data_IF_925700411231
#
_entry.id   IF_925700411231
#
_cell.length_a   1.000
_cell.length_b   1.000
_cell.length_c   1.000
_cell.angle_alpha   90.00
_cell.angle_beta   90.00
_cell.angle_gamma   90.00
#
_symmetry.space_group_name_H-M   'P 1'
#
loop_
_entity.id
_entity.type
_entity.pdbx_description
1 polymer ?
#
# COMPACT_ATOMS: atom_id res chain seq x y z
N UNK A 1 23.84 -19.24 -9.64
CA UNK A 1 23.26 -18.17 -9.39
C UNK A 1 24.07 -18.39 -7.54
N UNK A 2 24.31 -17.23 -7.07
CA UNK A 2 25.06 -17.22 -5.68
C UNK A 2 24.03 -17.38 -4.47
N UNK A 3 22.87 -16.74 -5.02
CA UNK A 3 21.60 -17.52 -4.38
C UNK A 3 20.15 -17.80 -5.64
N UNK A 4 19.39 -18.45 -5.33
CA UNK A 4 18.12 -18.62 -6.10
C UNK A 4 17.19 -18.62 -5.23
N UNK A 5 16.98 -17.68 -4.46
CA UNK A 5 15.94 -17.81 -3.63
C UNK A 5 14.44 -17.92 -4.03
N UNK A 6 14.15 -17.55 -4.99
CA UNK A 6 12.94 -17.71 -6.27
C UNK A 6 13.07 -19.07 -6.58
N UNK A 7 13.68 -19.83 -6.70
CA UNK A 7 13.71 -21.24 -7.43
C UNK A 7 13.95 -20.93 -8.93
N UNK A 8 14.25 -19.78 -9.21
CA UNK A 8 13.96 -19.61 -10.65
C UNK A 8 14.71 -20.74 -11.68
N UNK A 9 14.09 -21.29 -12.26
CA UNK A 9 14.59 -21.89 -13.78
C UNK A 9 15.10 -21.29 -15.09
N UNK A 10 13.93 -20.72 -15.65
CA UNK A 10 14.34 -19.72 -17.05
C UNK A 10 14.01 -18.50 -16.77
N UNK A 11 15.31 -17.84 -16.78
CA UNK A 11 15.56 -16.30 -16.75
C UNK A 11 14.79 -15.72 -18.10
N UNK A 12 14.75 -16.20 -19.42
CA UNK A 12 14.53 -15.52 -20.08
C UNK A 12 12.90 -16.11 -20.92
N UNK A 13 12.04 -15.67 -20.96
CA UNK A 13 10.73 -16.23 -21.12
C UNK A 13 10.61 -16.45 -22.44
N UNK A 14 10.98 -15.46 -23.16
CA UNK A 14 10.49 -14.87 -24.40
C UNK A 14 11.93 -13.83 -25.04
N UNK A 15 12.07 -14.34 -26.60
CA UNK A 15 12.69 -13.28 -27.48
C UNK A 15 12.01 -13.03 -28.85
N UNK A 16 11.20 -12.22 -28.78
CA UNK A 16 10.59 -12.12 -30.42
C UNK A 16 10.96 -10.62 -31.42
N UNK A 17 11.22 -10.81 -32.52
CA UNK A 17 11.59 -9.42 -33.55
C UNK A 17 10.54 -8.83 -33.54
N UNK A 18 10.48 -7.24 -33.31
CA UNK A 18 9.33 -6.50 -33.15
C UNK A 18 10.12 -5.26 -34.26
N UNK A 19 8.88 -4.62 -34.47
CA UNK A 19 8.88 -3.05 -35.74
C UNK A 19 8.37 -1.97 -35.15
N UNK A 20 9.46 -1.16 -34.65
CA UNK A 20 9.45 0.15 -34.03
C UNK A 20 10.49 1.19 -34.39
N UNK A 21 9.66 2.62 -34.22
CA UNK A 21 10.40 3.70 -34.77
C UNK A 21 10.97 3.57 -33.07
N UNK A 22 12.13 4.57 -33.01
CA UNK A 22 12.83 5.57 -32.11
C UNK A 22 12.27 7.10 -31.95
N UNK A 23 11.78 7.33 -31.30
CA UNK A 23 11.25 8.11 -30.13
C UNK A 23 12.31 9.79 -30.78
N UNK A 24 14.05 9.07 -30.61
CA UNK A 24 15.04 10.27 -30.63
C UNK A 24 15.21 10.61 -32.31
N UNK A 25 14.91 12.00 -32.48
CA UNK A 25 14.97 12.61 -33.76
C UNK A 25 14.09 11.70 -34.59
N UNK A 26 13.36 12.41 -35.89
CA UNK A 26 12.84 12.43 -36.88
C UNK A 26 13.79 11.52 -38.16
N UNK A 27 13.40 10.44 -38.25
CA UNK A 27 14.00 9.57 -39.29
C UNK A 27 13.20 8.68 -40.77
N UNK A 28 12.11 9.54 -40.82
CA UNK A 28 11.33 8.92 -41.81
C UNK A 28 9.61 7.95 -40.49
N UNK A 29 9.12 7.48 -41.27
CA UNK A 29 8.01 6.36 -41.03
C UNK A 29 8.79 5.17 -41.17
N UNK A 30 9.97 4.71 -41.66
CA UNK A 30 10.84 3.51 -41.69
C UNK A 30 10.94 2.99 -40.46
N UNK A 31 10.15 1.56 -39.79
CA UNK A 31 10.47 1.27 -38.39
C UNK A 31 11.34 0.11 -38.87
N UNK A 32 12.25 -0.08 -37.79
CA UNK A 32 13.09 -0.61 -37.53
C UNK A 32 12.86 -2.22 -36.75
N UNK A 33 14.02 -3.29 -36.47
CA UNK A 33 14.03 -4.20 -36.24
C UNK A 33 14.56 -4.50 -35.11
N UNK A 34 13.81 -4.54 -33.84
CA UNK A 34 14.14 -4.55 -32.26
C UNK A 34 14.20 -6.24 -31.94
N UNK A 35 14.73 -6.51 -31.11
CA UNK A 35 14.64 -7.63 -30.03
C UNK A 35 13.68 -7.59 -28.78
N UNK A 36 12.62 -8.07 -28.78
CA UNK A 36 11.50 -7.65 -27.32
C UNK A 36 11.97 -8.98 -26.54
N UNK A 37 12.64 -9.24 -25.24
CA UNK A 37 13.55 -9.46 -24.48
C UNK A 37 12.52 -9.81 -23.14
N UNK A 38 11.81 -11.43 -23.22
CA UNK A 38 10.82 -10.94 -21.70
C UNK A 38 11.29 -11.67 -20.60
N UNK A 39 11.16 -11.19 -19.47
CA UNK A 39 12.33 -11.80 -18.89
C UNK A 39 10.97 -12.32 -17.47
N UNK A 40 11.35 -13.36 -16.64
CA UNK A 40 10.52 -13.88 -15.62
C UNK A 40 10.23 -13.40 -14.69
N UNK A 41 11.06 -12.27 -13.70
CA UNK A 41 11.69 -11.19 -12.65
C UNK A 41 11.72 -9.81 -13.14
N UNK A 42 11.09 -8.90 -12.71
CA UNK A 42 11.84 -7.79 -12.97
C UNK A 42 13.05 -7.20 -12.59
N UNK A 43 13.52 -7.79 -11.38
CA UNK A 43 14.75 -7.61 -11.16
C UNK A 43 16.06 -8.09 -11.88
N UNK A 44 15.74 -9.01 -12.56
CA UNK A 44 16.34 -9.88 -14.35
C UNK A 44 16.64 -8.32 -14.91
N UNK A 45 15.58 -7.44 -15.38
CA UNK A 45 16.58 -5.95 -16.42
C UNK A 45 17.31 -6.37 -16.02
N UNK A 46 17.65 -5.32 -14.61
CA UNK A 46 18.86 -4.88 -14.54
C UNK A 46 20.20 -6.00 -15.27
N UNK A 47 19.99 -6.83 -14.84
CA UNK A 47 21.06 -8.15 -14.64
C UNK A 47 21.11 -8.28 -16.39
N UNK A 48 20.19 -8.08 -17.06
CA UNK A 48 20.00 -8.50 -18.80
C UNK A 48 21.01 -7.43 -19.43
N UNK A 49 20.14 -6.25 -18.78
CA UNK A 49 21.08 -4.84 -19.45
C UNK A 49 22.77 -4.87 -19.32
N UNK A 50 23.03 -5.18 -18.25
CA UNK A 50 24.83 -5.17 -17.84
C UNK A 50 24.78 -6.35 -18.63
N UNK A 51 24.33 -7.35 -18.91
CA UNK A 51 24.99 -8.10 -20.04
C UNK A 51 25.42 -7.87 -21.68
N UNK A 52 24.09 -7.07 -21.97
CA UNK A 52 23.83 -6.71 -23.18
C UNK A 52 24.47 -5.73 -23.34
N UNK A 53 25.73 -4.84 -22.94
CA UNK A 53 26.30 -3.62 -22.82
C UNK A 53 26.91 -2.95 -24.24
N UNK A 54 27.10 -3.80 -25.06
CA UNK A 54 27.62 -3.66 -26.15
C UNK A 54 26.24 -3.28 -27.32
N UNK A 55 25.03 -3.41 -27.06
CA UNK A 55 24.38 -3.18 -27.99
C UNK A 55 23.61 -2.30 -27.79
N UNK A 56 23.07 -1.22 -28.29
CA UNK A 56 22.28 -0.37 -28.15
C UNK A 56 20.64 -0.68 -27.74
N UNK A 57 20.47 -0.24 -26.25
CA UNK A 57 19.25 -0.65 -25.55
C UNK A 57 18.44 0.67 -25.22
N UNK A 58 17.66 0.69 -25.93
CA UNK A 58 15.86 1.46 -25.76
C UNK A 58 15.16 1.36 -25.02
N UNK A 59 15.44 0.33 -24.06
CA UNK A 59 14.66 -0.10 -23.16
C UNK A 59 14.94 1.72 -21.91
N UNK A 60 14.05 2.23 -21.86
CA UNK A 60 13.74 3.36 -20.78
C UNK A 60 13.35 2.52 -19.47
N UNK A 61 14.55 2.64 -18.06
CA UNK A 61 14.42 1.88 -17.25
C UNK A 61 12.89 2.32 -16.64
N UNK A 62 12.07 2.35 -16.89
CA UNK A 62 10.61 2.24 -16.20
C UNK A 62 10.15 1.34 -15.29
N UNK A 63 9.97 1.90 -13.92
CA UNK A 63 9.53 0.92 -13.06
C UNK A 63 8.68 0.02 -13.48
N UNK A 64 8.66 -1.41 -12.92
CA UNK A 64 7.57 -2.33 -13.30
C UNK A 64 5.77 -1.86 -13.27
N UNK A 65 5.72 -1.57 -12.08
CA UNK A 65 3.98 -0.89 -11.66
C UNK A 65 4.34 0.02 -12.95
N UNK A 66 4.83 1.16 -13.33
CA UNK A 66 4.49 1.91 -14.67
C UNK A 66 4.52 1.18 -15.83
N UNK A 67 4.95 0.43 -16.12
CA UNK A 67 5.47 -0.65 -17.48
C UNK A 67 3.74 -1.23 -17.29
N UNK A 68 3.22 -2.14 -16.19
CA UNK A 68 2.20 -2.31 -15.70
C UNK A 68 1.38 -1.44 -16.41
N UNK A 69 0.99 0.02 -15.72
CA UNK A 69 -0.27 0.87 -15.93
C UNK A 69 -0.11 1.09 -17.16
N UNK A 70 0.84 1.44 -17.48
CA UNK A 70 0.94 1.74 -19.23
C UNK A 70 0.59 0.71 -20.62
N UNK A 71 0.71 -0.45 -20.12
CA UNK A 71 0.38 -1.56 -20.82
C UNK A 71 -0.96 -2.15 -20.70
N UNK A 72 -1.86 -1.69 -19.73
CA UNK A 72 -2.63 -2.41 -19.33
C UNK A 72 -4.08 -0.73 -19.21
N UNK A 73 -3.46 0.61 -19.39
CA UNK A 73 -4.53 1.34 -19.29
C UNK A 73 -4.67 1.91 -18.44
N UNK A 74 -3.68 1.44 -17.49
CA UNK A 74 -4.36 1.50 -15.79
C UNK A 74 -3.93 2.94 -15.67
N UNK A 75 -4.56 3.85 -14.91
CA UNK A 75 -3.91 5.31 -14.02
C UNK A 75 -4.04 5.14 -12.87
N UNK A 76 -3.57 6.22 -11.85
CA UNK A 76 -4.24 6.53 -10.75
C UNK A 76 -6.06 6.92 -10.08
N UNK A 77 -5.98 6.04 -9.37
CA UNK A 77 -7.52 6.27 -8.88
C UNK A 77 -7.88 5.78 -9.88
N UNK A 78 -8.33 5.28 -10.60
CA UNK A 78 -8.82 4.38 -11.46
C UNK A 78 -9.81 3.19 -10.97
N UNK A 79 -11.17 3.00 -11.73
CA UNK A 79 -12.05 2.15 -12.16
C UNK A 79 -11.64 1.27 -12.91
N UNK A 80 -11.47 -0.31 -12.06
CA UNK A 80 -11.11 -1.64 -12.43
C UNK A 80 -12.73 -2.57 -12.34
N UNK A 81 -12.85 -2.55 -13.40
CA UNK A 81 -13.56 -3.89 -14.33
C UNK A 81 -13.32 -5.57 -13.76
N UNK A 82 -13.53 -6.42 -13.18
CA UNK A 82 -13.67 -7.84 -13.01
C UNK A 82 -14.64 -8.43 -13.95
N UNK A 83 -14.86 -8.94 -15.47
CA UNK A 83 -15.80 -9.85 -15.99
C UNK A 83 -16.39 -10.81 -15.10
N UNK A 84 -17.49 -11.28 -15.29
CA UNK A 84 -17.69 -12.47 -14.85
C UNK A 84 -16.93 -13.90 -15.37
N UNK A 85 -16.70 -14.70 -15.19
CA UNK A 85 -15.91 -15.66 -15.19
C UNK A 85 -14.38 -15.50 -15.57
N UNK A 86 -13.73 -14.12 -15.50
CA UNK A 86 -12.64 -13.61 -15.84
C UNK A 86 -11.77 -13.46 -14.25
N UNK A 87 -12.24 -13.86 -13.19
CA UNK A 87 -11.59 -13.86 -11.75
C UNK A 87 -12.33 -15.20 -10.75
N UNK A 88 -11.36 -15.29 -10.16
CA UNK A 88 -11.36 -16.52 -9.03
C UNK A 88 -11.55 -15.96 -7.46
N UNK A 89 -12.88 -16.25 -6.94
CA UNK A 89 -12.65 -15.61 -5.27
C UNK A 89 -11.45 -16.71 -4.51
N UNK A 90 -10.59 -16.08 -3.35
CA UNK A 90 -9.93 -16.60 -2.95
C UNK A 90 -10.42 -17.44 -1.63
N UNK A 91 -10.45 -18.60 -0.80
CA UNK A 91 -10.68 -18.73 -0.01
C UNK A 91 -10.44 -19.86 0.52
N UNK A 92 -10.99 -20.52 1.51
CA UNK A 92 -10.21 -21.69 2.73
C UNK A 92 -10.03 -23.16 1.39
N UNK A 93 -10.38 -22.95 0.28
CA UNK A 93 -10.30 -24.04 -0.60
C UNK A 93 -9.22 -23.98 -2.26
N UNK A 94 -8.99 -22.68 -2.26
CA UNK A 94 -7.89 -22.04 -3.06
C UNK A 94 -6.73 -22.35 -3.40
N UNK A 95 -5.75 -22.62 -4.13
CA UNK A 95 -4.63 -23.02 -4.11
C UNK A 95 -3.82 -22.37 -3.06
N UNK A 96 -4.06 -20.91 -3.28
CA UNK A 96 -3.41 -20.16 -2.53
C UNK A 96 -4.63 -19.26 -1.45
N UNK A 97 -4.28 -19.35 0.03
CA UNK A 97 -5.24 -18.94 0.39
C UNK A 97 -4.87 -17.08 0.98
N UNK A 98 -6.30 -17.21 1.44
CA UNK A 98 -6.18 -15.61 1.33
C UNK A 98 -5.24 -14.51 2.31
N UNK A 99 -4.38 -13.90 2.30
CA UNK A 99 -3.53 -13.52 3.01
C UNK A 99 -3.31 -11.34 3.48
N UNK A 100 -4.75 -11.28 2.78
CA UNK A 100 -5.37 -9.84 3.31
C UNK A 100 -6.48 -9.91 4.21
N UNK A 101 -6.42 -8.76 4.68
CA UNK A 101 -7.91 -8.84 5.68
C UNK A 101 -9.23 -8.19 5.12
N UNK A 102 -8.90 -7.61 3.48
CA UNK A 102 -10.05 -7.26 2.63
C UNK A 102 -10.90 -8.02 2.90
N UNK A 103 -12.20 -7.52 2.48
CA UNK A 103 -13.55 -8.43 2.47
C UNK A 103 -13.32 -9.67 1.23
N UNK A 104 -13.03 -8.90 0.03
CA UNK A 104 -13.22 -9.69 -1.33
C UNK A 104 -11.36 -9.94 -1.45
N UNK A 105 -11.34 -11.61 -1.79
CA UNK A 105 -9.74 -11.17 -2.70
C UNK A 105 -9.27 -12.04 -3.48
N UNK A 106 -9.00 -11.82 -4.90
CA UNK A 106 -9.68 -12.01 -6.20
C UNK A 106 -8.21 -12.28 -7.02
N UNK A 107 -8.17 -13.60 -7.50
CA UNK A 107 -6.95 -14.00 -8.36
C UNK A 107 -7.91 -13.59 -9.88
N UNK A 108 -7.42 -12.88 -11.01
CA UNK A 108 -7.43 -12.60 -12.14
C UNK A 108 -6.19 -11.91 -13.30
N UNK A 109 -6.41 -12.78 -13.96
CA UNK A 109 -5.14 -12.25 -14.93
C UNK A 109 -4.76 -10.93 -15.77
N UNK A 110 -3.95 -10.41 -16.20
CA UNK A 110 -3.63 -9.02 -16.08
C UNK A 110 -4.53 -8.64 -17.45
N UNK A 111 -4.44 -9.68 -18.41
CA UNK A 111 -5.20 -9.44 -20.03
C UNK A 111 -6.54 -9.55 -19.54
N UNK A 112 -7.36 -9.66 -18.46
CA UNK A 112 -8.94 -10.10 -18.26
C UNK A 112 -9.67 -9.32 -17.40
N UNK A 113 -9.20 -8.23 -17.14
CA UNK A 113 -9.69 -7.05 -16.02
C UNK A 113 -9.98 -5.59 -17.41
N UNK A 114 -11.05 -4.84 -16.94
CA UNK A 114 -11.27 -3.67 -17.66
C UNK A 114 -10.80 -2.80 -17.20
N UNK A 115 -9.77 -2.00 -17.53
CA UNK A 115 -9.34 -0.48 -16.94
C UNK A 115 -10.46 0.77 -17.40
N UNK A 116 -11.26 1.75 -17.05
CA UNK A 116 -12.17 2.03 -17.56
C UNK A 116 -11.30 3.73 -17.18
N UNK A 117 -11.39 4.47 -18.59
CA UNK A 117 -11.16 5.91 -18.49
C UNK A 117 -11.76 7.08 -17.65
N UNK A 118 -10.92 7.67 -16.64
CA UNK A 118 -11.94 8.48 -15.71
C UNK A 118 -12.97 9.85 -15.89
N UNK A 119 -13.69 9.17 -17.36
CA UNK A 119 -14.80 10.38 -17.83
C UNK A 119 -16.44 9.60 -17.45
N UNK A 120 -17.07 10.16 -17.41
CA UNK A 120 -18.87 9.80 -17.42
C UNK A 120 -19.10 9.37 -15.68
N UNK A 121 -19.55 8.40 -15.76
CA UNK A 121 -20.12 7.43 -14.90
C UNK A 121 -18.93 7.10 -13.76
N UNK A 122 -17.52 6.79 -15.28
CA UNK A 122 -16.56 6.53 -13.76
C UNK A 122 -15.35 7.76 -13.65
N UNK A 123 -15.92 8.88 -13.73
CA UNK A 123 -15.33 9.95 -12.91
C UNK A 123 -15.86 10.06 -11.81
N UNK A 124 -16.55 9.16 -10.52
CA UNK A 124 -16.99 9.55 -9.32
C UNK A 124 -15.74 8.84 -8.93
N UNK A 125 -16.01 9.40 -7.56
CA UNK A 125 -15.22 8.83 -6.32
C UNK A 125 -15.79 7.68 -5.62
N UNK A 126 -14.64 6.59 -5.33
CA UNK A 126 -15.54 5.50 -4.05
C UNK A 126 -15.47 6.43 -2.57
N UNK A 127 -16.55 5.86 -2.41
CA UNK A 127 -16.74 6.45 -0.70
C UNK A 127 -15.34 5.83 0.31
N UNK A 128 -14.62 6.41 -0.07
CA UNK A 128 -13.15 5.98 1.16
C UNK A 128 -13.38 6.46 2.93
N UNK A 129 -13.11 5.47 3.21
CA UNK A 129 -13.00 5.82 5.01
C UNK A 129 -11.48 6.74 5.11
N UNK A 130 -12.02 7.70 5.72
CA UNK A 130 -10.51 8.43 6.43
C UNK A 130 -10.62 8.56 7.54
N UNK A 131 -9.65 8.14 8.39
CA UNK A 131 -9.18 8.24 10.11
C UNK A 131 -7.96 9.17 9.84
N UNK A 132 -8.67 10.32 10.60
CA UNK A 132 -7.51 11.27 11.14
C UNK A 132 -7.48 10.95 12.61
N UNK A 133 -6.33 10.75 12.86
CA UNK A 133 -5.55 11.03 14.12
C UNK A 133 -5.00 11.46 15.18
N UNK A 134 -4.44 11.63 16.70
CA UNK A 134 -3.12 12.47 16.99
C UNK A 134 -3.27 12.13 17.78
N UNK A 135 -2.06 12.04 18.99
CA UNK A 135 -1.79 11.33 19.93
C UNK A 135 -0.99 12.60 21.23
N UNK A 136 -1.09 12.37 22.46
CA UNK A 136 -0.95 12.83 23.51
C UNK A 136 0.23 11.83 23.66
N UNK A 137 1.52 12.62 24.84
CA UNK A 137 2.21 11.95 25.10
C UNK A 137 2.59 12.80 27.04
N UNK A 138 2.86 11.92 27.87
CA UNK A 138 3.35 12.27 28.79
C UNK A 138 4.75 12.82 29.48
N UNK A 139 5.26 13.99 28.75
CA UNK A 139 6.69 13.88 28.77
C UNK A 139 7.22 14.63 30.01
N UNK A 140 8.34 14.36 30.39
CA UNK A 140 9.41 15.02 31.13
C UNK A 140 9.45 16.79 30.87
N UNK A 141 9.76 17.15 32.37
CA UNK A 141 9.54 18.73 32.23
C UNK A 141 10.88 19.25 31.22
N UNK A 142 10.23 20.46 30.35
CA UNK A 142 11.48 20.79 29.29
C UNK A 142 12.15 20.02 28.75
N UNK A 143 11.65 18.96 28.34
CA UNK A 143 12.35 17.73 27.46
C UNK A 143 11.33 17.57 26.37
N UNK A 144 11.64 17.05 25.12
CA UNK A 144 10.78 16.38 24.26
C UNK A 144 10.56 15.29 24.39
N UNK A 145 9.43 14.76 24.45
CA UNK A 145 8.75 13.36 24.08
C UNK A 145 10.01 12.01 23.51
N UNK A 146 10.40 11.51 24.81
CA UNK A 146 11.41 10.49 23.88
C UNK A 146 10.33 8.76 24.15
N UNK A 147 10.52 7.94 23.01
CA UNK A 147 9.08 6.97 22.55
C UNK A 147 9.77 5.71 23.91
N UNK A 148 10.96 5.73 24.65
CA UNK A 148 11.34 4.84 26.09
C UNK A 148 11.11 5.43 26.72
N UNK A 149 10.39 6.31 27.17
CA UNK A 149 10.52 7.26 28.77
C UNK A 149 9.30 7.88 29.42
N UNK A 150 8.77 8.37 27.44
CA UNK A 150 7.58 9.29 28.10
C UNK A 150 6.38 7.99 27.29
N UNK A 151 5.64 8.17 27.99
CA UNK A 151 3.93 6.84 27.69
C UNK A 151 3.53 7.99 26.69
N UNK A 152 2.68 7.36 26.06
CA UNK A 152 1.62 7.70 25.10
C UNK A 152 0.46 7.52 25.77
N UNK A 153 -0.10 8.41 26.52
CA UNK A 153 -1.57 8.70 27.38
C UNK A 153 -2.66 8.78 26.84
N UNK A 154 -3.04 9.66 25.56
CA UNK A 154 -4.40 9.82 24.83
C UNK A 154 -4.26 9.36 23.48
N UNK A 155 -5.28 8.81 22.66
CA UNK A 155 -5.32 8.73 20.86
C UNK A 155 -6.58 9.01 20.64
N UNK A 156 -6.50 9.90 20.34
CA UNK A 156 -8.20 10.59 19.02
C UNK A 156 -7.95 10.22 18.19
N UNK A 157 -9.09 9.91 17.49
CA UNK A 157 -9.35 9.07 16.43
C UNK A 157 -10.62 9.99 16.38
N UNK A 158 -11.18 10.31 14.67
CA UNK A 158 -12.35 10.69 13.93
C UNK A 158 -12.12 10.11 12.60
N UNK A 159 -13.08 9.54 12.63
CA UNK A 159 -13.46 8.57 10.90
C UNK A 159 -14.46 9.18 10.01
N UNK A 160 -14.49 9.71 9.12
CA UNK A 160 -15.57 9.99 8.11
C UNK A 160 -15.29 9.30 6.94
N UNK A 161 -16.52 9.52 6.12
CA UNK A 161 -16.65 8.48 4.96
C UNK A 161 -16.49 10.10 3.61
N UNK A 162 -15.47 9.41 2.80
CA UNK A 162 -15.96 10.72 1.48
C UNK A 162 -17.02 11.01 1.13
N UNK A 163 -17.26 12.39 1.47
CA UNK A 163 -18.52 12.92 0.81
C UNK A 163 -19.32 13.06 1.91
N UNK A 164 -19.25 12.31 2.94
CA UNK A 164 -20.02 12.81 4.21
C UNK A 164 -19.97 14.13 4.77
N UNK A 165 -21.13 14.62 5.28
CA UNK A 165 -20.97 16.09 6.14
C UNK A 165 -20.42 15.71 7.69
N UNK A 166 -20.41 15.11 8.26
CA UNK A 166 -19.96 14.46 9.55
C UNK A 166 -19.30 13.20 9.47
N UNK A 167 -18.22 13.11 10.25
CA UNK A 167 -17.86 11.50 10.88
C UNK A 167 -18.61 10.87 11.55
N UNK A 168 -18.64 9.86 11.40
CA UNK A 168 -19.66 8.47 12.02
C UNK A 168 -18.60 7.90 13.02
N UNK A 169 -17.62 8.08 13.49
CA UNK A 169 -16.67 7.53 14.75
C UNK A 169 -16.10 8.70 15.01
N UNK A 170 -16.11 9.56 16.44
CA UNK A 170 -15.47 9.66 16.81
C UNK A 170 -15.25 9.67 18.53
N UNK A 171 -13.95 9.32 18.55
CA UNK A 171 -13.41 8.70 20.05
C UNK A 171 -11.99 9.29 20.31
N UNK A 172 -11.73 8.84 21.92
CA UNK A 172 -10.88 8.79 22.47
C UNK A 172 -10.25 7.78 23.09
N UNK A 173 -8.98 7.12 22.75
CA UNK A 173 -8.51 5.80 23.70
C UNK A 173 -7.41 6.87 25.22
N UNK A 174 -7.86 6.44 25.96
CA UNK A 174 -7.29 7.39 27.38
C UNK A 174 -6.61 5.82 28.58
N UNK A 175 -5.02 6.19 28.38
CA UNK A 175 -4.90 6.13 30.03
C UNK A 175 -5.38 6.90 31.11
N UNK A 176 -5.46 5.74 31.83
CA UNK A 176 -6.96 5.86 33.01
C UNK A 176 -7.85 6.43 32.55
N UNK A 177 -9.00 6.53 33.57
CA UNK A 177 -10.05 6.76 33.22
C UNK A 177 -10.58 8.50 32.85
N UNK A 178 -10.89 8.53 32.01
CA UNK A 178 -11.17 10.09 31.84
C UNK A 178 -13.20 10.62 31.44
N UNK A 179 -13.30 11.23 31.89
CA UNK A 179 -14.50 12.19 32.15
C UNK A 179 -14.93 11.66 30.62
N UNK A 180 -16.66 11.34 30.75
CA UNK A 180 -17.08 11.59 29.25
C UNK A 180 -17.48 12.52 28.57
N UNK A 181 -17.58 12.44 27.56
CA UNK A 181 -17.66 13.45 26.45
C UNK A 181 -18.42 13.67 25.74
N UNK A 182 -19.52 14.65 25.59
CA UNK A 182 -20.40 14.40 24.79
C UNK A 182 -20.29 14.58 23.16
N UNK A 183 -21.03 13.50 22.61
CA UNK A 183 -21.09 13.67 21.39
C UNK A 183 -19.47 12.70 20.53
N UNK A 184 -18.78 11.92 21.66
CA UNK A 184 -17.32 11.25 21.36
C UNK A 184 -17.37 10.16 22.19
N UNK A 185 -16.54 8.82 21.92
CA UNK A 185 -16.56 7.57 23.15
C UNK A 185 -15.48 8.21 23.96
N UNK A 186 -15.17 7.69 25.08
CA UNK A 186 -14.91 7.58 26.07
C UNK A 186 -13.74 6.34 25.90
N UNK A 187 -12.74 5.89 25.49
CA UNK A 187 -11.92 4.60 25.97
C UNK A 187 -11.21 4.49 27.07
N UNK A 188 -11.28 4.01 28.16
CA UNK A 188 -10.32 4.04 28.94
C UNK A 188 -9.44 2.78 29.14
N UNK A 189 -8.12 2.74 29.43
CA UNK A 189 -7.60 1.58 29.77
C UNK A 189 -6.63 1.48 30.83
N UNK A 190 -6.29 0.60 31.53
CA UNK A 190 -5.15 0.56 32.85
C UNK A 190 -3.82 0.61 32.65
N UNK A 191 -3.49 0.32 31.49
CA UNK A 191 -1.78 0.22 30.94
C UNK A 191 -1.45 0.90 29.35
N UNK A 192 -0.61 1.01 28.82
CA UNK A 192 -0.46 1.67 27.52
C UNK A 192 -0.39 0.55 27.06
N UNK A 193 -0.41 -0.44 27.03
CA UNK A 193 0.35 -1.99 26.15
C UNK A 193 -1.31 -1.92 25.84
N UNK A 194 -2.33 -2.27 26.57
CA UNK A 194 -3.81 -1.92 26.52
C UNK A 194 -4.29 -1.53 25.60
N UNK A 195 -3.86 -0.03 26.13
CA UNK A 195 -4.28 0.89 24.93
C UNK A 195 -3.66 0.91 23.76
N UNK A 196 -2.43 0.63 23.68
CA UNK A 196 -1.81 0.43 22.43
C UNK A 196 -2.31 -0.71 21.02
N UNK A 197 -2.74 -1.83 21.88
CA UNK A 197 -3.59 -3.18 21.36
C UNK A 197 -4.60 -3.29 20.95
N UNK A 198 -5.82 -2.15 21.52
CA UNK A 198 -6.74 -1.97 21.38
C UNK A 198 -6.71 -1.25 20.32
N UNK A 199 -6.29 0.48 20.41
CA UNK A 199 -6.39 1.02 19.04
C UNK A 199 -5.58 0.15 17.92
N UNK A 200 -4.57 -0.57 17.77
CA UNK A 200 -4.19 -1.32 16.71
C UNK A 200 -5.39 -1.86 16.03
N UNK A 201 -6.41 -2.74 16.84
CA UNK A 201 -7.49 -3.45 16.89
C UNK A 201 -8.19 -2.52 16.08
N UNK A 202 -8.55 -1.72 16.61
CA UNK A 202 -9.64 -0.40 15.97
C UNK A 202 -9.65 -0.17 14.87
N UNK A 203 -7.71 0.37 14.53
CA UNK A 203 -7.77 0.87 12.70
C UNK A 203 -7.65 -0.65 12.18
N UNK A 204 -7.63 -1.85 12.94
CA UNK A 204 -8.05 -2.95 11.43
C UNK A 204 -9.43 -3.16 11.49
N UNK A 205 -10.53 -2.85 12.81
CA UNK A 205 -11.54 -3.13 12.84
C UNK A 205 -12.33 -2.35 11.61
N UNK A 206 -11.48 -0.91 11.99
CA UNK A 206 -12.34 0.18 10.95
C UNK A 206 -11.82 0.13 9.28
N UNK A 207 -10.60 -0.30 8.92
CA UNK A 207 -9.97 -0.89 7.85
C UNK A 207 -10.38 0.44 6.91
N UNK A 208 -9.12 1.28 7.38
CA UNK A 208 -9.44 2.73 6.92
C UNK A 208 -8.43 2.51 5.11
N UNK A 209 -9.52 3.42 4.30
CA UNK A 209 -8.03 3.58 3.41
C UNK A 209 -7.01 4.64 2.88
N UNK A 210 -7.60 5.62 3.84
CA UNK A 210 -6.60 6.86 4.42
C UNK A 210 -6.37 7.10 5.72
N UNK A 211 -5.09 7.33 6.14
CA UNK A 211 -5.03 7.52 7.35
C UNK A 211 -4.47 8.86 6.99
N UNK A 212 -4.56 10.04 8.04
CA UNK A 212 -4.50 11.46 8.06
C UNK A 212 -4.17 11.87 9.54
N UNK A 213 -3.76 12.92 9.35
CA UNK A 213 -3.38 13.92 10.87
C UNK A 213 -2.14 14.75 10.24
N UNK A 214 -1.80 15.53 11.50
CA UNK A 214 -0.57 16.70 11.16
C UNK A 214 0.39 16.31 11.92
N UNK A 215 1.46 16.29 11.12
CA UNK A 215 2.73 15.68 11.56
C UNK A 215 2.78 14.23 12.04
N UNK A 216 1.96 13.49 10.99
CA UNK A 216 1.77 11.84 11.67
C UNK A 216 2.84 11.18 10.99
N UNK A 217 3.33 11.57 10.35
CA UNK A 217 4.29 10.65 9.56
C UNK A 217 6.00 10.76 10.01
N UNK A 218 6.16 12.44 10.77
CA UNK A 218 7.89 12.46 11.63
C UNK A 218 7.32 12.45 12.89
N UNK A 219 6.36 12.55 13.59
CA UNK A 219 5.69 12.10 15.10
C UNK A 219 5.15 10.90 15.30
N UNK A 220 3.74 10.92 15.21
CA UNK A 220 2.97 9.76 15.78
C UNK A 220 3.42 8.41 15.67
N UNK A 221 3.23 8.62 14.23
CA UNK A 221 3.81 6.68 13.55
C UNK A 221 4.99 6.86 13.78
N UNK A 222 5.85 7.18 13.80
CA UNK A 222 6.97 6.57 14.15
C UNK A 222 7.42 6.33 15.62
N UNK A 223 6.34 7.30 16.35
CA UNK A 223 6.44 7.30 18.03
C UNK A 223 6.00 5.97 18.36
N UNK A 224 4.57 5.66 18.28
CA UNK A 224 3.74 4.49 18.05
C UNK A 224 4.68 3.73 18.01
N UNK A 225 5.09 3.28 16.91
CA UNK A 225 6.13 2.16 16.16
C UNK A 225 7.12 1.77 17.29
N UNK A 226 8.05 2.49 17.70
CA UNK A 226 8.94 2.80 18.65
C UNK A 226 8.22 2.71 20.07
N UNK A 227 7.66 2.71 20.60
CA UNK A 227 6.62 2.60 22.00
C UNK A 227 6.82 1.02 22.09
N UNK A 228 6.05 0.75 20.95
CA UNK A 228 5.85 -1.12 20.63
C UNK A 228 6.73 -1.70 20.57
N UNK A 229 8.22 -1.57 21.01
CA UNK A 229 9.45 -1.98 21.25
C UNK A 229 10.21 -2.79 20.26
N UNK A 230 11.31 -2.71 20.08
CA UNK A 230 12.12 -3.93 18.79
C UNK A 230 11.75 -5.37 18.85
N UNK A 231 11.14 -5.83 18.01
CA UNK A 231 10.83 -6.76 17.36
C UNK A 231 10.26 -8.19 18.36
N UNK A 232 9.00 -8.14 19.16
CA UNK A 232 8.54 -9.28 19.24
C UNK A 232 6.46 -9.44 19.70
N UNK A 233 6.12 -8.49 20.01
CA UNK A 233 5.06 -8.54 20.51
C UNK A 233 3.49 -8.02 19.63
N UNK A 234 3.94 -7.62 18.44
CA UNK A 234 2.75 -6.75 17.33
C UNK A 234 3.24 -7.76 16.23
N UNK A 235 2.53 -9.07 16.16
CA UNK A 235 1.88 -9.53 15.27
C UNK A 235 0.88 -8.79 14.69
N UNK A 236 0.48 -8.05 14.99
CA UNK A 236 -0.84 -6.98 15.04
C UNK A 236 -0.46 -5.68 13.80
N UNK A 237 0.68 -5.35 13.50
CA UNK A 237 0.70 -4.12 13.23
C UNK A 237 1.72 -4.24 11.65
N UNK A 238 1.69 -5.49 10.93
CA UNK A 238 2.08 -5.98 9.34
C UNK A 238 1.24 -4.97 9.03
N UNK A 239 0.63 -4.15 8.87
CA UNK A 239 0.20 -3.25 8.06
C UNK A 239 0.93 -1.70 7.72
N UNK A 240 2.18 -1.86 8.53
CA UNK A 240 3.01 -0.75 8.31
C UNK A 240 4.48 -1.14 8.01
N UNK A 241 4.73 -2.19 7.66
CA UNK A 241 6.16 -2.71 7.27
C UNK A 241 6.10 -2.96 5.71
N UNK A 242 4.69 -2.50 4.62
CA UNK A 242 4.69 -2.34 3.46
C UNK A 242 4.78 -0.56 3.61
N UNK A 243 4.98 0.14 3.94
CA UNK A 243 5.70 1.44 3.90
C UNK A 243 7.06 1.33 3.96
N UNK A 244 7.62 0.61 4.18
CA UNK A 244 9.35 0.99 3.86
C UNK A 244 9.66 0.88 2.29
N UNK A 245 8.96 1.95 1.47
CA UNK A 245 9.78 2.06 0.13
C UNK A 245 11.17 2.98 0.24
#
# INVERSE_FOLDING_TARGET
MRSNEDNVQEAVLSVEIVERLNIYGYQGDRKQRYLKITLSLPKFVAAATRLLKREIIYADFIDFDIRFMVDTGVVGCNWIELPAGAWYLRGRHSKFLPESRCQLEVDVAFDKFISHEPEGEWSKVAPFRILSFDTECAGRRGIFPEPKMDAVIQIANMVIGQGDPEPFIRNVFTLKACASIVGSQVICFETETELLDKWSSFVREVDPDILTGYNINNFDIPYLLKQSGPFEKLKTLNFWDGLKT
#
